data_IF_454524087209
#
_entry.id   IF_454524087209
#
_cell.length_a   1.000
_cell.length_b   1.000
_cell.length_c   1.000
_cell.angle_alpha   90.00
_cell.angle_beta   90.00
_cell.angle_gamma   90.00
#
_symmetry.space_group_name_H-M   'P 1'
#
loop_
_entity.id
_entity.type
_entity.pdbx_description
1 polymer ?
#
# COMPACT_ATOMS: atom_id res chain seq x y z
N UNK A 1 14.97 -11.07 18.62
CA UNK A 1 14.16 -10.11 17.96
C UNK A 1 14.04 -11.66 17.25
N UNK A 2 12.50 -11.55 17.13
CA UNK A 2 12.16 -12.88 15.71
C UNK A 2 12.86 -13.40 14.62
N UNK A 3 13.26 -13.75 14.37
CA UNK A 3 13.84 -14.32 12.93
C UNK A 3 13.19 -14.57 11.80
N UNK A 4 11.63 -14.40 12.63
CA UNK A 4 10.29 -14.68 11.54
C UNK A 4 10.26 -13.99 9.94
N UNK A 5 10.04 -14.28 8.74
CA UNK A 5 9.58 -12.92 8.39
C UNK A 5 8.64 -12.02 8.01
N UNK A 6 8.57 -10.97 8.08
CA UNK A 6 7.52 -9.99 8.31
C UNK A 6 6.35 -10.17 6.84
N UNK A 7 4.99 -10.05 7.09
CA UNK A 7 3.92 -9.66 5.78
C UNK A 7 3.59 -8.41 5.70
N UNK A 8 4.01 -7.83 4.44
CA UNK A 8 3.20 -6.65 3.94
C UNK A 8 2.33 -6.53 3.14
N UNK A 9 1.84 -5.32 3.03
CA UNK A 9 0.54 -5.58 1.99
C UNK A 9 1.14 -4.05 1.63
N UNK A 10 1.21 -4.41 0.17
CA UNK A 10 1.12 -2.55 -1.09
C UNK A 10 0.25 -2.82 -1.91
N UNK A 11 -0.06 -1.87 -1.94
CA UNK A 11 -0.80 -1.60 -3.11
C UNK A 11 -1.11 -0.32 -4.21
N UNK A 12 -1.60 -1.15 -5.74
CA UNK A 12 -1.29 -0.18 -6.81
C UNK A 12 -3.02 0.67 -6.50
N UNK A 13 -3.69 1.74 -6.28
CA UNK A 13 -4.47 2.24 -6.26
C UNK A 13 -4.62 3.12 -7.56
N UNK A 14 -5.64 2.40 -8.56
CA UNK A 14 -6.03 3.11 -9.35
C UNK A 14 -6.89 4.33 -9.72
N UNK A 15 -7.00 5.54 -10.78
CA UNK A 15 -8.23 6.27 -10.57
C UNK A 15 -8.76 5.56 -12.12
N UNK A 16 -10.00 5.27 -12.30
CA UNK A 16 -10.52 5.18 -13.46
C UNK A 16 -9.95 4.14 -14.54
N UNK A 17 -10.56 4.55 -15.57
CA UNK A 17 -10.09 3.73 -17.07
C UNK A 17 -8.94 4.54 -17.88
N UNK A 18 -8.41 5.67 -17.41
CA UNK A 18 -7.22 6.41 -17.85
C UNK A 18 -6.13 5.31 -17.70
N UNK A 19 -5.74 4.51 -18.60
CA UNK A 19 -4.85 3.60 -18.45
C UNK A 19 -3.12 3.82 -17.95
N UNK A 20 -2.96 3.29 -16.75
CA UNK A 20 -1.69 3.46 -16.33
C UNK A 20 -1.59 4.34 -14.92
N UNK A 21 -2.11 5.21 -14.56
CA UNK A 21 -1.85 6.02 -13.28
C UNK A 21 -2.19 5.81 -12.26
N UNK A 22 -1.67 5.46 -10.99
CA UNK A 22 -1.58 4.88 -9.74
C UNK A 22 -1.17 5.45 -9.03
N UNK A 23 -1.42 5.41 -7.58
CA UNK A 23 -0.77 6.58 -6.41
C UNK A 23 0.25 5.56 -5.83
N UNK A 24 1.54 7.08 -6.22
CA UNK A 24 2.75 6.80 -5.22
C UNK A 24 2.92 7.54 -4.27
N UNK A 25 3.42 7.38 -3.21
CA UNK A 25 4.08 8.28 -2.02
C UNK A 25 5.93 8.43 -2.00
N UNK A 26 6.00 9.51 -1.34
CA UNK A 26 7.47 9.67 -1.38
C UNK A 26 7.74 9.31 0.60
N UNK A 27 8.57 8.82 0.75
CA UNK A 27 8.73 8.03 1.77
C UNK A 27 9.70 9.16 2.93
N UNK A 28 9.03 9.32 3.91
CA UNK A 28 9.25 9.92 4.94
C UNK A 28 10.69 9.42 5.70
N UNK A 29 10.76 8.03 6.19
CA UNK A 29 11.23 7.30 7.23
C UNK A 29 12.84 6.72 6.67
N UNK A 30 13.69 6.78 7.87
CA UNK A 30 14.97 6.22 7.55
C UNK A 30 15.23 5.01 6.76
N UNK A 31 14.39 4.32 6.14
CA UNK A 31 14.45 3.09 5.05
C UNK A 31 13.94 3.45 3.67
N UNK A 32 14.95 3.80 2.45
CA UNK A 32 14.42 4.33 1.48
C UNK A 32 14.03 5.65 1.81
N UNK A 33 14.74 6.53 2.77
CA UNK A 33 14.10 7.97 3.10
C UNK A 33 14.31 8.30 1.21
N UNK A 34 13.15 9.25 1.00
CA UNK A 34 12.91 10.25 -0.74
C UNK A 34 12.92 9.50 -1.51
N UNK A 35 12.57 8.00 -1.55
CA UNK A 35 12.40 7.18 -2.26
C UNK A 35 10.69 6.97 -2.17
N UNK A 36 10.08 6.49 -3.66
CA UNK A 36 8.93 6.26 -4.00
C UNK A 36 8.06 5.28 -3.79
N UNK A 37 7.05 5.00 -2.89
CA UNK A 37 6.80 3.32 -2.48
C UNK A 37 5.11 3.35 -2.75
N UNK A 38 4.76 2.31 -2.93
CA UNK A 38 3.55 2.37 -2.95
C UNK A 38 2.94 2.41 -1.56
N UNK A 39 1.23 3.14 -1.31
CA UNK A 39 0.41 2.93 -0.07
C UNK A 39 0.44 1.31 0.71
N UNK A 40 1.38 1.19 2.01
CA UNK A 40 0.82 -0.05 2.22
C UNK A 40 1.52 -0.05 3.76
N UNK A 41 1.61 -1.61 4.51
CA UNK A 41 2.04 -1.32 5.79
C UNK A 41 1.88 -3.09 6.20
N UNK A 42 1.86 -3.25 7.29
CA UNK A 42 2.10 -4.15 7.87
C UNK A 42 0.74 -4.68 7.90
N UNK A 43 0.72 -6.23 7.92
CA UNK A 43 -0.43 -6.99 7.74
C UNK A 43 -0.93 -7.13 9.80
N UNK A 44 -1.85 -6.60 10.08
CA UNK A 44 -2.36 -6.80 11.62
C UNK A 44 -2.90 -8.18 11.53
N UNK A 45 -2.79 -9.05 13.12
CA UNK A 45 -3.40 -9.88 13.13
C UNK A 45 -4.96 -9.72 13.07
N UNK A 46 -5.39 -11.37 12.56
CA UNK A 46 -7.05 -10.87 12.11
C UNK A 46 -7.40 -10.22 10.85
N UNK A 47 -6.71 -9.51 10.08
CA UNK A 47 -6.98 -9.09 9.02
C UNK A 47 -6.66 -9.93 7.74
N UNK A 48 -7.58 -9.99 6.91
CA UNK A 48 -7.73 -10.46 5.13
C UNK A 48 -6.56 -9.15 4.47
N UNK A 49 -6.12 -9.50 3.33
CA UNK A 49 -4.85 -8.45 2.89
C UNK A 49 -5.90 -7.51 1.99
N UNK A 50 -7.49 -7.44 1.88
CA UNK A 50 -8.03 -6.48 1.38
C UNK A 50 -8.38 -5.71 2.33
N UNK A 51 -8.94 -6.21 3.84
CA UNK A 51 -9.13 -5.20 4.75
C UNK A 51 -7.41 -4.65 5.20
N UNK A 52 -6.39 -5.08 5.20
CA UNK A 52 -5.49 -4.13 5.43
C UNK A 52 -4.89 -3.51 4.28
N UNK A 53 -5.16 -3.37 2.92
CA UNK A 53 -4.77 -2.89 1.78
C UNK A 53 -5.75 -1.55 1.99
N UNK A 54 -7.07 -1.55 2.18
CA UNK A 54 -8.11 -0.62 2.41
C UNK A 54 -7.56 0.60 3.69
N UNK A 55 -7.47 -0.05 4.80
CA UNK A 55 -7.14 0.62 5.78
C UNK A 55 -5.64 1.42 5.73
N UNK A 56 -4.36 0.93 4.90
CA UNK A 56 -3.21 1.09 5.31
C UNK A 56 -3.66 2.31 3.89
N UNK A 57 -4.50 1.95 2.60
CA UNK A 57 -4.53 3.44 2.02
C UNK A 57 -5.44 4.43 2.49
N UNK A 58 -6.11 4.08 2.86
CA UNK A 58 -7.03 5.15 4.32
C UNK A 58 -6.40 6.32 4.87
N UNK A 59 -5.58 5.39 5.55
CA UNK A 59 -4.37 6.32 6.77
C UNK A 59 -3.14 6.74 5.93
N UNK A 60 -2.58 6.55 4.81
CA UNK A 60 -1.45 7.10 4.23
C UNK A 60 -2.36 7.85 3.46
N UNK A 61 -3.59 7.98 2.40
CA UNK A 61 -3.68 8.72 1.60
C UNK A 61 -4.90 9.74 1.53
N UNK A 62 -5.62 9.12 2.29
CA UNK A 62 -7.37 9.87 2.78
C UNK A 62 -8.40 9.20 1.75
N UNK A 63 -7.98 8.14 0.56
CA UNK A 63 -8.47 7.77 -0.21
C UNK A 63 -9.45 6.58 0.24
N UNK A 64 -10.69 6.55 -0.15
CA UNK A 64 -11.59 5.01 -0.17
C UNK A 64 -11.27 4.23 -1.01
N UNK A 65 -10.98 3.10 -0.87
CA UNK A 65 -10.88 2.44 -2.08
C UNK A 65 -12.00 1.28 -2.21
N UNK A 66 -12.53 0.31 -3.20
CA UNK A 66 -13.29 -0.44 -3.60
C UNK A 66 -12.27 -1.40 -4.93
N UNK A 67 -12.93 -2.36 -5.05
CA UNK A 67 -12.45 -3.89 -5.99
C UNK A 67 -10.99 -3.80 -5.99
N UNK A 68 -10.92 -4.62 -4.46
CA UNK A 68 -9.73 -4.70 -3.62
C UNK A 68 -9.29 -6.02 -4.36
N UNK A 69 -8.09 -6.43 -4.74
CA UNK A 69 -7.84 -8.05 -5.74
C UNK A 69 -6.62 -8.04 -5.58
N UNK A 70 -5.88 -9.48 -5.34
CA UNK A 70 -4.98 -9.96 -5.09
C UNK A 70 -4.00 -9.89 -6.28
N UNK A 71 -2.86 -9.01 -6.81
CA UNK A 71 -1.98 -9.12 -7.70
C UNK A 71 -0.88 -10.54 -8.07
N UNK A 72 0.04 -10.53 -6.78
CA UNK A 72 0.87 -10.97 -6.70
C UNK A 72 1.44 -11.23 -5.32
N UNK A 73 2.65 -12.15 -5.03
CA UNK A 73 3.45 -12.14 -3.58
C UNK A 73 4.67 -12.15 -4.19
N UNK A 74 5.94 -11.12 -3.20
CA UNK A 74 7.08 -11.59 -3.50
C UNK A 74 8.34 -11.94 -1.70
N UNK A 75 8.32 -12.77 -2.02
CA UNK A 75 9.77 -13.34 -1.15
C UNK A 75 11.12 -12.59 -1.07
N UNK A 76 11.18 -11.41 -0.42
CA UNK A 76 12.50 -10.96 -0.28
C UNK A 76 13.37 -10.80 1.12
N UNK A 77 14.92 -11.50 1.16
CA UNK A 77 15.45 -11.17 2.46
C UNK A 77 16.23 -9.96 1.68
N UNK A 78 16.38 -9.21 2.85
CA UNK A 78 18.03 -8.38 2.68
C UNK A 78 18.62 -8.84 3.32
N UNK A 79 19.75 -9.04 2.97
CA UNK A 79 20.56 -10.17 3.64
C UNK A 79 21.68 -8.65 4.68
N UNK A 80 21.93 -7.33 4.15
CA UNK A 80 22.41 -6.63 4.54
C UNK A 80 21.47 -5.98 5.33
N UNK A 81 20.25 -5.85 5.72
CA UNK A 81 19.83 -5.49 6.40
C UNK A 81 19.08 -6.40 7.14
N UNK A 82 19.36 -7.67 7.68
CA UNK A 82 18.65 -8.52 8.51
C UNK A 82 17.24 -8.75 8.39
N UNK A 83 16.24 -8.31 7.31
CA UNK A 83 15.22 -8.37 7.06
C UNK A 83 14.83 -9.15 6.36
N UNK A 84 13.75 -9.83 6.40
CA UNK A 84 13.15 -10.86 5.49
C UNK A 84 11.25 -10.24 5.36
N UNK A 85 10.82 -9.93 4.40
CA UNK A 85 9.39 -9.46 4.12
C UNK A 85 8.88 -10.47 3.00
N UNK A 86 7.67 -11.01 3.38
CA UNK A 86 6.44 -11.30 2.30
C UNK A 86 5.56 -10.22 2.14
N UNK A 87 5.86 -9.82 0.64
CA UNK A 87 5.11 -8.25 0.36
C UNK A 87 3.86 -9.13 -0.27
N UNK A 88 2.63 -8.82 -0.11
CA UNK A 88 1.45 -8.91 -1.02
C UNK A 88 1.15 -7.67 -1.44
N UNK A 89 1.62 -8.00 -2.67
CA UNK A 89 1.18 -6.97 -3.53
C UNK A 89 -0.64 -6.55 -4.17
N UNK A 90 -1.81 -6.05 -3.96
CA UNK A 90 -2.81 -5.58 -4.26
C UNK A 90 -3.25 -4.62 -5.08
N UNK A 91 -4.47 -5.10 -6.06
CA UNK A 91 -4.59 -3.61 -6.94
C UNK A 91 -5.93 -3.02 -5.98
N UNK A 92 -6.54 -1.61 -6.61
CA UNK A 92 -8.04 -1.52 -5.92
C UNK A 92 -7.67 0.37 -6.75
N UNK A 93 -9.62 0.51 -7.03
CA UNK A 93 -9.68 1.11 -7.91
C UNK A 93 -10.26 2.37 -6.59
N UNK A 94 -9.88 3.52 -6.83
CA UNK A 94 -10.37 4.76 -5.88
C UNK A 94 -11.97 4.98 -6.16
N UNK A 95 -12.70 4.98 -5.02
CA UNK A 95 -13.86 5.47 -4.66
C UNK A 95 -13.82 6.91 -5.27
N UNK A 96 -14.91 7.00 -6.18
CA UNK A 96 -15.54 8.15 -6.90
C UNK A 96 -16.71 8.88 -5.79
N UNK A 97 -16.27 10.11 -5.83
CA UNK A 97 -17.38 11.17 -5.33
C UNK A 97 -18.78 11.15 -6.19
N UNK A 98 -19.88 11.56 -5.37
CA UNK A 98 -21.21 11.45 -5.94
C UNK A 98 -21.32 12.47 -7.25
N UNK A 99 -20.36 13.26 -7.51
CA UNK A 99 -20.53 13.96 -8.23
C UNK A 99 -19.74 13.32 -10.15
N UNK A 100 -19.25 12.07 -9.57
CA UNK A 100 -17.60 11.78 -10.48
C UNK A 100 -16.74 12.01 -10.29
N UNK A 101 -15.84 13.32 -9.49
CA UNK A 101 -14.85 13.69 -9.26
C UNK A 101 -14.12 12.48 -8.37
N UNK A 102 -12.89 12.47 -8.23
CA UNK A 102 -12.30 11.50 -7.77
C UNK A 102 -11.31 12.32 -6.43
N UNK A 103 -11.32 12.35 -5.09
CA UNK A 103 -10.44 13.65 -4.08
C UNK A 103 -9.14 13.16 -4.37
N UNK A 104 -8.20 13.89 -4.03
CA UNK A 104 -6.89 13.95 -4.63
C UNK A 104 -6.54 13.47 -2.96
N UNK A 105 -4.82 12.54 -3.13
CA UNK A 105 -4.60 11.99 -2.12
C UNK A 105 -3.72 13.20 -1.08
N UNK A 106 -4.24 12.93 0.45
CA UNK A 106 -3.66 13.51 1.35
C UNK A 106 -2.56 13.48 1.86
N UNK A 107 -1.15 13.34 1.69
CA UNK A 107 -0.47 12.75 3.00
C UNK A 107 -0.77 13.20 3.97
N UNK A 108 -1.33 12.08 4.94
CA UNK A 108 -1.31 11.81 6.24
C UNK A 108 -0.56 11.27 6.76
N UNK A 109 0.21 10.66 6.79
CA UNK A 109 0.79 9.67 7.75
C UNK A 109 2.35 9.57 6.14
N UNK A 110 4.01 8.85 6.91
CA UNK A 110 4.83 8.53 6.18
C UNK A 110 4.95 7.14 5.52
N UNK A 111 4.80 6.62 4.60
CA UNK A 111 4.36 6.05 3.49
C UNK A 111 5.62 4.65 4.16
N UNK A 112 4.99 3.71 4.10
CA UNK A 112 5.80 2.83 5.36
C UNK A 112 6.63 1.88 4.70
#
# INVERSE_FOLDING_TARGET
MSSEPRVGVAVFVFQGTKDGDFVIGRRKGSHGAGTYALPGGHLAFGESFEQCAAREVKEETGLGVHDVRFLTATNTVFGNAGKHYVTIFMTAMVVANIDGSVSEPQVRSSFA
#
